data_IF_025028597738
#
_entry.id   IF_025028597738
#
_cell.length_a   1.000
_cell.length_b   1.000
_cell.length_c   1.000
_cell.angle_alpha   90.00
_cell.angle_beta   90.00
_cell.angle_gamma   90.00
#
_symmetry.space_group_name_H-M   'P 1'
#
loop_
_entity.id
_entity.type
_entity.pdbx_description
1 polymer ?
#
# COMPACT_ATOMS: atom_id res chain seq x y z
N UNK A 1 13.76 -19.99 -2.03
CA UNK A 1 14.82 -18.75 -3.28
C UNK A 1 13.75 -18.67 -3.70
N UNK A 2 13.96 -17.36 -4.37
CA UNK A 2 13.14 -17.13 -5.41
C UNK A 2 13.33 -17.49 -6.74
N UNK A 3 12.62 -17.64 -7.69
CA UNK A 3 13.28 -17.72 -9.24
C UNK A 3 14.37 -16.61 -9.82
N UNK A 4 14.13 -15.57 -9.33
CA UNK A 4 14.75 -14.31 -10.24
C UNK A 4 14.66 -13.13 -8.38
N UNK A 5 14.68 -11.99 -8.96
CA UNK A 5 14.73 -10.91 -8.22
C UNK A 5 13.59 -9.95 -8.17
N UNK A 6 13.12 -8.95 -7.85
CA UNK A 6 12.15 -8.24 -8.11
C UNK A 6 12.10 -6.61 -8.78
N UNK A 7 11.23 -7.06 -9.76
CA UNK A 7 11.58 -6.22 -11.00
C UNK A 7 10.89 -5.04 -10.28
N UNK A 8 9.60 -5.45 -10.00
CA UNK A 8 8.81 -3.88 -9.26
C UNK A 8 7.63 -4.65 -8.02
N UNK A 9 7.26 -3.82 -6.86
CA UNK A 9 6.60 -3.56 -6.19
C UNK A 9 5.55 -2.41 -5.50
N UNK A 10 4.76 -2.96 -5.03
CA UNK A 10 3.96 -2.04 -3.87
C UNK A 10 3.58 -2.68 -2.61
N UNK A 11 2.40 -2.40 -1.95
CA UNK A 11 2.33 -2.70 -0.53
C UNK A 11 1.65 -4.10 -0.42
N UNK A 12 1.08 -4.57 -1.95
CA UNK A 12 0.04 -6.27 -1.85
C UNK A 12 1.17 -7.01 -2.31
N UNK A 13 1.63 -6.54 -2.97
CA UNK A 13 2.93 -7.91 -4.09
C UNK A 13 3.90 -7.00 -4.84
N UNK A 14 4.82 -7.77 -5.60
CA UNK A 14 5.13 -7.76 -6.87
C UNK A 14 5.33 -8.32 -7.61
N UNK A 15 6.42 -7.74 -8.68
CA UNK A 15 6.63 -8.73 -9.74
C UNK A 15 8.28 -9.29 -9.83
N UNK A 16 8.61 -10.57 -10.16
CA UNK A 16 9.76 -10.86 -10.47
C UNK A 16 10.36 -10.40 -11.97
N UNK A 17 11.68 -10.53 -12.06
CA UNK A 17 12.00 -10.29 -13.35
C UNK A 17 11.70 -11.48 -14.47
N UNK A 18 11.20 -12.58 -13.87
CA UNK A 18 10.82 -13.67 -14.87
C UNK A 18 9.16 -13.67 -14.92
N UNK A 19 8.84 -12.57 -14.72
CA UNK A 19 7.47 -12.62 -14.54
C UNK A 19 6.17 -12.83 -13.43
N UNK A 20 6.92 -13.58 -12.15
CA UNK A 20 6.45 -14.79 -11.28
C UNK A 20 5.98 -13.36 -10.51
N UNK A 21 4.76 -13.45 -9.92
CA UNK A 21 4.44 -12.67 -8.60
C UNK A 21 4.16 -13.14 -7.25
N UNK A 22 4.97 -12.18 -6.36
CA UNK A 22 4.52 -12.10 -5.12
C UNK A 22 3.65 -11.72 -4.74
N UNK A 23 2.95 -12.74 -3.84
CA UNK A 23 0.70 -12.40 -3.18
C UNK A 23 1.20 -12.48 -2.17
N UNK A 24 0.43 -12.18 -0.96
CA UNK A 24 0.28 -12.86 0.49
C UNK A 24 0.10 -14.69 0.69
N UNK A 25 0.13 -15.23 -0.23
CA UNK A 25 -0.06 -16.77 -0.26
C UNK A 25 1.46 -16.98 -0.67
N UNK A 26 2.53 -16.25 -0.81
CA UNK A 26 4.24 -16.97 -1.72
C UNK A 26 4.23 -16.32 -3.18
N UNK A 27 4.71 -16.89 -3.79
CA UNK A 27 5.29 -17.09 -5.04
C UNK A 27 4.37 -17.59 -5.55
N UNK A 28 3.79 -17.14 -6.67
CA UNK A 28 2.66 -17.72 -7.73
C UNK A 28 3.45 -19.26 -8.49
N UNK A 29 2.40 -19.66 -9.01
CA UNK A 29 2.81 -20.87 -10.32
C UNK A 29 2.42 -20.12 -11.36
N UNK A 30 1.84 -18.89 -11.46
CA UNK A 30 1.84 -18.57 -13.06
C UNK A 30 2.52 -17.29 -13.27
N UNK A 31 2.84 -16.67 -14.35
CA UNK A 31 3.73 -15.55 -14.76
C UNK A 31 2.74 -14.56 -15.28
N UNK A 32 3.08 -13.14 -15.39
CA UNK A 32 2.03 -12.40 -16.18
C UNK A 32 2.69 -12.38 -17.67
N UNK A 33 2.03 -11.70 -18.32
CA UNK A 33 2.88 -11.72 -19.70
C UNK A 33 3.75 -10.66 -20.07
N UNK A 34 4.58 -10.83 -20.92
CA UNK A 34 5.84 -9.37 -21.00
C UNK A 34 5.15 -8.25 -20.82
N UNK A 35 6.07 -7.39 -20.21
CA UNK A 35 5.81 -5.90 -20.22
C UNK A 35 4.60 -5.91 -19.13
N UNK A 36 3.72 -6.62 -18.65
CA UNK A 36 2.74 -6.23 -17.32
C UNK A 36 3.35 -5.95 -16.10
N UNK A 37 3.33 -5.68 -14.96
CA UNK A 37 3.84 -5.44 -13.86
C UNK A 37 2.31 -5.37 -12.74
N UNK A 38 2.43 -6.19 -11.47
CA UNK A 38 1.79 -6.59 -11.00
C UNK A 38 0.85 -5.28 -9.98
N UNK A 39 -0.39 -4.99 -9.92
CA UNK A 39 -1.04 -3.84 -9.29
C UNK A 39 -2.25 -4.56 -7.99
N UNK A 40 -2.67 -5.34 -8.22
CA UNK A 40 -3.99 -5.87 -6.85
C UNK A 40 -3.92 -6.91 -7.05
N UNK A 41 -4.98 -7.50 -6.05
CA UNK A 41 -5.46 -8.34 -6.37
C UNK A 41 -7.54 -8.31 -6.34
N UNK A 42 -8.53 -9.06 -7.50
CA UNK A 42 -9.92 -8.68 -7.18
C UNK A 42 -9.84 -9.38 -5.70
N UNK A 43 -11.31 -9.20 -5.76
CA UNK A 43 -12.18 -9.28 -4.34
C UNK A 43 -12.60 -11.03 -4.63
N UNK A 44 -12.11 -11.85 -5.88
CA UNK A 44 -12.27 -12.96 -6.26
C UNK A 44 -10.95 -13.61 -6.37
N UNK A 45 -9.97 -12.66 -5.94
CA UNK A 45 -8.79 -13.06 -5.96
C UNK A 45 -7.80 -13.18 -7.73
N UNK A 46 -8.06 -12.85 -8.50
CA UNK A 46 -7.53 -12.47 -9.47
C UNK A 46 -6.88 -11.81 -9.21
N UNK A 47 -5.20 -11.80 -10.35
CA UNK A 47 -4.60 -10.64 -10.54
C UNK A 47 -4.73 -9.73 -11.72
N UNK A 48 -4.57 -8.58 -10.49
CA UNK A 48 -4.99 -6.98 -12.11
C UNK A 48 -3.03 -6.40 -11.70
N UNK A 49 -3.34 -6.57 -13.22
CA UNK A 49 -1.48 -5.67 -13.54
C UNK A 49 -1.81 -4.98 -14.73
N UNK A 50 -0.88 -3.98 -14.98
CA UNK A 50 -0.45 -2.78 -15.60
C UNK A 50 0.48 -3.17 -16.68
N UNK A 51 0.52 -2.34 -17.90
CA UNK A 51 1.65 -2.45 -18.94
C UNK A 51 1.83 -1.24 -18.35
N UNK A 52 1.81 -0.24 -18.18
CA UNK A 52 1.92 1.40 -18.19
C UNK A 52 1.77 2.10 -19.11
N UNK A 53 1.58 1.78 -19.85
CA UNK A 53 1.25 2.16 -21.07
C UNK A 53 -0.34 2.58 -21.56
N UNK A 54 -1.14 1.83 -22.18
CA UNK A 54 -2.71 1.66 -22.23
C UNK A 54 -3.10 0.70 -22.47
N UNK A 55 -2.95 -0.87 -21.29
CA UNK A 55 -3.48 -2.08 -20.87
C UNK A 55 -3.56 -2.32 -19.03
N UNK A 56 -4.77 -2.99 -19.07
CA UNK A 56 -4.45 -3.65 -18.00
C UNK A 56 -5.06 -4.87 -17.90
N UNK A 57 -4.49 -6.07 -16.72
CA UNK A 57 -5.30 -7.35 -17.29
C UNK A 57 -5.61 -7.61 -15.90
N UNK A 58 -6.50 -8.22 -16.26
CA UNK A 58 -7.64 -8.80 -15.00
C UNK A 58 -7.72 -10.00 -15.41
N UNK A 59 -7.15 -11.32 -14.15
CA UNK A 59 -6.96 -12.51 -14.74
C UNK A 59 -6.39 -13.01 -15.61
N UNK A 60 -7.19 -13.66 -17.00
CA UNK A 60 -6.64 -13.73 -18.00
C UNK A 60 -7.00 -12.64 -18.83
N UNK A 61 -8.22 -11.68 -18.72
CA UNK A 61 -8.57 -10.86 -19.52
C UNK A 61 -7.97 -9.85 -19.73
N UNK A 62 -7.32 -8.86 -20.58
CA UNK A 62 -6.53 -7.45 -21.00
C UNK A 62 -8.27 -6.80 -21.60
N UNK A 63 -7.90 -5.12 -21.23
CA UNK A 63 -8.25 -4.83 -21.31
C UNK A 63 -8.06 -3.43 -21.72
N UNK A 64 -8.45 -2.24 -22.94
CA UNK A 64 -7.42 -1.22 -23.11
C UNK A 64 -7.81 0.14 -22.29
N UNK A 65 -6.95 1.00 -21.81
CA UNK A 65 -7.50 2.24 -20.98
C UNK A 65 -6.90 3.28 -21.60
N UNK A 66 -7.32 4.29 -21.61
CA UNK A 66 -6.98 5.39 -21.81
C UNK A 66 -5.98 6.31 -21.76
N UNK A 67 -5.54 6.06 -20.01
CA UNK A 67 -3.93 6.81 -19.68
C UNK A 67 -3.47 5.91 -18.89
N UNK A 68 -2.17 5.91 -18.79
CA UNK A 68 -1.78 4.90 -18.30
C UNK A 68 -2.10 4.65 -16.35
N UNK A 69 -2.39 3.75 -16.00
CA UNK A 69 -2.89 2.82 -14.98
C UNK A 69 -1.89 2.81 -14.03
N UNK A 70 -2.21 3.42 -12.71
CA UNK A 70 -1.12 3.46 -11.72
C UNK A 70 -1.65 2.60 -10.27
N UNK A 71 -2.88 2.25 -10.02
CA UNK A 71 -3.67 1.71 -9.06
C UNK A 71 -4.96 1.35 -9.49
N UNK A 72 -5.39 -0.11 -9.14
CA UNK A 72 -6.54 -0.42 -9.57
C UNK A 72 -7.22 -1.33 -8.59
N UNK A 73 -8.41 -1.77 -8.50
CA UNK A 73 -9.46 -2.44 -7.43
C UNK A 73 -10.29 -2.76 -8.52
N UNK A 74 -10.55 -3.95 -7.99
CA UNK A 74 -12.52 -4.73 -8.50
C UNK A 74 -12.64 -4.97 -7.38
N UNK A 75 -14.45 -4.88 -7.35
CA UNK A 75 -15.28 -5.65 -6.68
C UNK A 75 -16.54 -6.00 -7.60
N UNK A 76 -16.80 -6.90 -7.80
CA UNK A 76 -18.01 -7.38 -8.61
C UNK A 76 -18.21 -7.08 -9.94
N UNK A 77 -18.48 -6.43 -10.62
CA UNK A 77 -18.18 -5.75 -11.60
C UNK A 77 -17.83 -4.05 -12.09
N UNK A 78 -17.41 -3.63 -10.89
CA UNK A 78 -16.63 -2.29 -10.75
C UNK A 78 -15.63 -2.35 -10.55
N UNK A 79 -14.98 -1.26 -11.64
CA UNK A 79 -13.62 -1.47 -11.80
C UNK A 79 -13.15 0.00 -11.24
N UNK A 80 -12.40 -0.05 -10.58
CA UNK A 80 -11.87 1.35 -9.93
C UNK A 80 -10.42 1.66 -10.14
N UNK A 81 -10.25 2.53 -11.21
CA UNK A 81 -8.59 2.91 -11.80
C UNK A 81 -7.99 4.32 -11.25
N UNK A 82 -6.99 4.59 -10.69
CA UNK A 82 -6.08 6.15 -10.87
C UNK A 82 -5.53 6.18 -12.01
N UNK A 83 -4.91 6.96 -12.36
CA UNK A 83 -3.88 6.91 -13.82
C UNK A 83 -3.33 8.25 -13.32
N UNK A 84 -2.07 7.79 -14.01
CA UNK A 84 -1.28 8.71 -13.89
C UNK A 84 -1.05 10.31 -13.85
N UNK A 85 -1.73 10.72 -14.68
CA UNK A 85 -2.21 12.66 -14.41
C UNK A 85 -3.09 12.66 -13.26
N UNK A 86 -3.54 11.83 -12.29
CA UNK A 86 -4.53 12.17 -11.32
C UNK A 86 -5.58 11.99 -11.62
N UNK A 87 -5.95 11.64 -12.51
CA UNK A 87 -7.39 11.51 -12.70
C UNK A 87 -7.67 9.57 -12.18
N UNK A 88 -8.97 9.91 -12.25
CA UNK A 88 -9.78 8.41 -11.57
C UNK A 88 -11.05 8.05 -12.45
N UNK A 89 -11.51 7.19 -12.51
CA UNK A 89 -12.25 6.61 -12.85
C UNK A 89 -13.15 4.81 -12.83
N UNK A 90 -14.43 4.98 -12.26
CA UNK A 90 -14.82 3.56 -12.11
C UNK A 90 -15.88 3.17 -13.15
N UNK A 91 -15.14 2.00 -13.58
CA UNK A 91 -15.87 1.58 -14.85
C UNK A 91 -16.90 0.02 -14.65
N UNK A 92 -18.05 -0.28 -15.07
CA UNK A 92 -18.38 -1.23 -15.12
C UNK A 92 -18.18 -2.34 -16.29
N UNK A 93 -17.57 -3.32 -15.96
CA UNK A 93 -16.72 -4.29 -16.48
C UNK A 93 -17.96 -5.12 -17.70
N UNK A 94 -19.26 -4.93 -17.57
CA UNK A 94 -19.79 -5.72 -18.43
C UNK A 94 -20.49 -5.02 -19.42
N UNK A 95 -20.53 -3.83 -19.31
CA UNK A 95 -21.40 -2.60 -20.39
C UNK A 95 -20.17 -2.11 -20.51
N UNK A 96 -18.89 -2.06 -20.15
CA UNK A 96 -17.86 -1.13 -20.53
C UNK A 96 -18.25 0.66 -20.17
N UNK A 97 -19.37 0.71 -19.17
CA UNK A 97 -19.89 1.97 -19.13
C UNK A 97 -18.80 2.75 -17.90
N UNK A 98 -18.49 3.77 -18.02
CA UNK A 98 -18.02 4.75 -16.73
C UNK A 98 -18.97 5.02 -16.16
N UNK A 99 -19.20 4.75 -15.22
CA UNK A 99 -20.21 5.04 -14.08
C UNK A 99 -19.54 6.37 -13.23
N UNK A 100 -18.35 6.78 -13.18
CA UNK A 100 -17.98 8.05 -12.47
C UNK A 100 -16.44 8.25 -12.74
N UNK A 101 -15.95 9.28 -13.59
CA UNK A 101 -14.97 10.38 -13.66
C UNK A 101 -14.14 11.51 -12.84
N UNK A 102 -13.10 11.49 -12.81
CA UNK A 102 -12.88 13.28 -11.79
C UNK A 102 -11.51 13.18 -12.50
N UNK A 103 -11.17 14.10 -12.34
CA UNK A 103 -9.98 14.99 -12.72
C UNK A 103 -9.48 15.97 -12.03
N UNK A 104 -8.09 15.42 -10.84
CA UNK A 104 -7.74 16.20 -10.45
C UNK A 104 -6.50 16.80 -10.78
N UNK A 105 -5.66 18.24 -9.94
CA UNK A 105 -4.64 18.57 -10.72
C UNK A 105 -3.38 17.70 -10.83
N UNK A 106 -2.77 18.08 -11.53
CA UNK A 106 -1.74 16.89 -11.96
C UNK A 106 -0.69 16.86 -10.97
N UNK A 107 -0.02 15.74 -10.65
CA UNK A 107 1.04 15.79 -9.62
C UNK A 107 2.56 16.04 -10.13
N UNK A 108 3.22 16.21 -9.55
CA UNK A 108 4.29 16.49 -10.76
C UNK A 108 5.59 15.78 -9.95
N UNK A 109 5.63 15.26 -8.86
CA UNK A 109 6.06 14.39 -8.41
C UNK A 109 5.60 13.05 -6.80
N UNK A 110 5.57 12.07 -7.34
CA UNK A 110 5.16 11.17 -6.68
C UNK A 110 6.35 10.28 -5.60
N UNK A 111 5.67 9.77 -4.54
CA UNK A 111 6.11 8.95 -3.65
C UNK A 111 5.67 7.81 -4.69
N UNK A 112 6.64 6.69 -4.83
CA UNK A 112 6.50 5.51 -5.06
C UNK A 112 5.48 4.45 -4.53
N UNK A 113 5.31 4.69 -3.11
CA UNK A 113 4.01 4.02 -2.50
C UNK A 113 2.85 4.79 -2.98
N UNK A 114 2.12 3.90 -3.99
CA UNK A 114 0.84 4.27 -4.43
C UNK A 114 -0.62 3.27 -4.06
N UNK A 115 -1.10 4.16 -3.27
CA UNK A 115 -2.44 3.22 -2.63
C UNK A 115 -3.53 2.53 -3.50
N UNK A 116 -3.86 1.64 -3.58
CA UNK A 116 -5.07 0.98 -4.63
C UNK A 116 -6.60 2.03 -3.95
N UNK A 117 -7.46 1.92 -4.87
CA UNK A 117 -8.53 1.66 -4.80
C UNK A 117 -8.99 0.95 -3.70
N UNK A 118 -10.13 1.82 -2.77
CA UNK A 118 -10.94 0.04 -1.50
C UNK A 118 -12.09 0.29 -1.45
N UNK A 119 -12.57 -0.62 -1.68
CA UNK A 119 -13.75 -1.45 -1.17
C UNK A 119 -14.23 -1.56 -0.03
N UNK A 120 -14.98 -0.97 0.34
CA UNK A 120 -15.52 -1.00 1.53
C UNK A 120 -16.98 -0.40 2.47
N UNK A 121 -17.14 -2.31 2.29
CA UNK A 121 -19.34 -1.74 2.34
C UNK A 121 -19.61 -1.23 1.68
N UNK A 122 -20.82 -0.37 1.24
CA UNK A 122 -20.95 0.43 0.41
C UNK A 122 -20.71 1.63 -0.38
N UNK A 123 -19.59 1.72 0.38
CA UNK A 123 -18.52 2.64 -0.46
C UNK A 123 -17.55 2.41 -1.15
N UNK A 124 -16.94 3.39 -2.47
CA UNK A 124 -15.77 3.15 -3.08
C UNK A 124 -14.51 4.67 -2.58
N UNK A 125 -13.62 4.14 -2.11
CA UNK A 125 -12.67 5.40 -1.92
C UNK A 125 -11.69 4.80 -2.94
N UNK A 126 -11.12 6.23 -3.66
CA UNK A 126 -10.18 7.05 -4.15
C UNK A 126 -9.53 7.58 -3.66
N UNK A 127 -7.30 6.92 -3.20
CA UNK A 127 -6.75 7.24 -2.83
C UNK A 127 -6.23 8.55 -4.12
N UNK A 128 -5.48 10.03 -3.84
CA UNK A 128 -5.34 10.59 -5.34
C UNK A 128 -3.63 10.60 -5.32
N UNK A 129 -3.29 11.06 -6.58
CA UNK A 129 -1.75 11.38 -6.58
C UNK A 129 -1.22 12.83 -5.46
N UNK A 130 -2.40 13.70 -5.27
CA UNK A 130 -2.13 15.01 -4.51
C UNK A 130 -2.83 14.99 -3.12
N UNK A 131 -2.96 13.49 -2.72
CA UNK A 131 -3.27 13.48 -0.88
C UNK A 131 -4.52 14.06 -0.85
N UNK A 132 -5.92 13.84 -1.88
CA UNK A 132 -7.68 13.66 -1.42
C UNK A 132 -7.75 12.33 -1.50
N UNK A 133 -8.78 12.06 -0.41
CA UNK A 133 -9.76 10.14 -0.64
C UNK A 133 -10.55 11.22 -1.21
N UNK A 134 -11.45 10.32 -2.64
CA UNK A 134 -12.57 10.68 -3.15
C UNK A 134 -13.34 9.31 -2.51
N UNK A 135 -14.64 9.57 -1.44
CA UNK A 135 -15.45 8.45 -0.86
C UNK A 135 -16.64 8.57 -1.92
N UNK A 136 -16.68 7.23 -2.57
CA UNK A 136 -17.83 7.37 -3.39
C UNK A 136 -19.32 6.82 -2.70
N UNK A 137 -20.53 6.61 -2.70
CA UNK A 137 -21.22 5.79 -2.95
C UNK A 137 -21.60 4.35 -3.59
N UNK A 138 -21.29 3.41 -3.20
CA UNK A 138 -21.57 2.39 -4.56
C UNK A 138 -22.77 2.20 -5.02
N UNK A 139 -24.00 3.00 -4.25
CA UNK A 139 -25.00 2.58 -5.02
C UNK A 139 -25.43 3.67 -5.83
N UNK A 140 -24.94 4.40 -5.98
CA UNK A 140 -25.17 6.22 -6.64
C UNK A 140 -24.21 6.19 -7.96
N UNK A 141 -23.13 6.08 -7.49
CA UNK A 141 -21.80 6.27 -7.88
C UNK A 141 -21.28 7.71 -7.49
N UNK A 142 -21.61 8.25 -6.87
CA UNK A 142 -21.90 9.87 -6.32
C UNK A 142 -20.65 9.71 -5.35
N UNK A 143 -19.87 11.30 -5.33
CA UNK A 143 -18.89 11.45 -4.59
C UNK A 143 -19.95 12.02 -3.16
N UNK A 144 -19.55 10.97 -1.79
CA UNK A 144 -20.23 11.97 -1.02
C UNK A 144 -19.38 12.48 0.32
N UNK A 145 -18.08 12.31 0.12
CA UNK A 145 -17.21 12.67 0.83
C UNK A 145 -15.57 12.92 0.43
N UNK A 146 -15.00 14.02 0.69
CA UNK A 146 -13.61 14.17 0.24
C UNK A 146 -13.25 14.51 1.31
N UNK A 147 -11.77 13.64 1.59
CA UNK A 147 -11.01 13.75 2.40
C UNK A 147 -9.64 14.77 2.13
N UNK A 148 -8.65 15.11 2.66
CA UNK A 148 -7.74 16.11 2.41
C UNK A 148 -6.10 15.80 3.02
N UNK A 149 -5.24 14.89 3.30
CA UNK A 149 -4.17 14.66 3.76
C UNK A 149 -3.16 15.76 3.40
N UNK A 150 -3.53 17.12 4.04
CA UNK A 150 -2.77 18.51 3.47
C UNK A 150 -1.28 18.01 4.34
N UNK A 151 -0.30 18.42 3.31
CA UNK A 151 0.79 18.24 4.01
C UNK A 151 1.88 19.87 3.12
N UNK A 152 3.22 20.16 3.24
CA UNK A 152 4.06 21.40 2.69
C UNK A 152 4.83 20.63 1.76
N UNK A 153 4.77 19.15 1.52
CA UNK A 153 5.95 18.38 1.20
C UNK A 153 5.57 18.31 -0.35
N UNK A 154 6.44 18.08 -1.32
CA UNK A 154 5.81 17.76 -2.72
C UNK A 154 5.94 16.27 -3.18
N UNK A 155 6.11 16.01 -2.24
CA UNK A 155 5.38 14.05 -2.21
C UNK A 155 3.90 13.62 -1.52
N UNK A 156 2.81 14.16 -1.90
CA UNK A 156 1.26 14.10 -1.30
C UNK A 156 0.46 13.12 -1.70
N UNK A 157 0.90 12.01 -2.26
CA UNK A 157 0.10 10.99 -3.16
C UNK A 157 -0.46 10.62 -1.38
N UNK A 158 -1.01 9.43 -1.89
CA UNK A 158 -1.58 8.68 -0.60
C UNK A 158 -0.97 7.45 -0.70
N UNK A 159 -0.33 7.21 0.47
CA UNK A 159 1.11 5.90 0.00
C UNK A 159 -0.02 4.44 1.03
N UNK A 160 -0.69 5.08 1.89
CA UNK A 160 -1.44 3.94 3.22
C UNK A 160 -3.15 4.45 3.09
N UNK A 161 -4.17 3.48 2.96
CA UNK A 161 -5.45 3.45 2.99
C UNK A 161 -6.18 2.41 3.31
N UNK A 162 -6.56 1.75 4.69
CA UNK A 162 -7.04 1.04 5.72
C UNK A 162 -8.03 1.27 6.18
N UNK A 163 -8.47 0.28 6.51
CA UNK A 163 -9.45 -0.15 7.66
C UNK A 163 -9.23 -0.80 8.73
N UNK A 164 -9.11 -0.37 9.90
CA UNK A 164 -9.35 -0.96 11.36
C UNK A 164 -10.94 -1.03 11.63
N UNK A 165 -10.79 -2.77 11.62
CA UNK A 165 -12.91 -3.42 11.54
C UNK A 165 -13.16 -3.13 12.94
N UNK A 166 -12.02 -2.97 13.83
CA UNK A 166 -12.76 -3.04 15.43
C UNK A 166 -13.16 -1.86 15.53
N UNK A 167 -12.42 -0.97 14.99
CA UNK A 167 -12.89 0.99 15.75
C UNK A 167 -13.70 1.26 14.34
N UNK A 168 -13.73 0.81 13.47
CA UNK A 168 -14.65 1.38 12.08
C UNK A 168 -13.57 2.55 11.52
N UNK A 169 -12.54 2.66 12.02
CA UNK A 169 -11.84 3.72 12.09
C UNK A 169 -11.23 3.58 10.28
N UNK A 170 -11.24 4.64 9.43
CA UNK A 170 -10.07 4.55 8.22
C UNK A 170 -8.93 5.20 8.62
N UNK A 171 -8.08 4.65 8.41
CA UNK A 171 -6.59 5.11 8.09
C UNK A 171 -6.05 5.57 7.13
N UNK A 172 -5.94 6.63 6.83
CA UNK A 172 -4.73 7.08 5.89
C UNK A 172 -3.84 7.87 5.65
N UNK A 173 -2.83 7.87 4.95
CA UNK A 173 -1.40 8.15 5.11
C UNK A 173 -0.89 8.60 4.12
N UNK A 174 -0.08 9.63 4.22
CA UNK A 174 0.91 10.44 2.84
C UNK A 174 2.26 10.21 3.14
N UNK A 175 3.20 10.78 2.57
CA UNK A 175 4.67 10.39 3.20
C UNK A 175 5.02 11.50 4.57
N UNK A 176 4.05 12.27 4.60
CA UNK A 176 4.33 13.04 5.64
C UNK A 176 3.61 13.59 7.10
N UNK A 177 2.33 12.43 6.64
CA UNK A 177 0.70 12.95 7.91
C UNK A 177 0.14 11.68 8.00
N UNK A 178 -0.60 11.24 8.94
CA UNK A 178 -1.57 10.00 8.60
C UNK A 178 -2.77 10.98 9.62
N UNK A 179 -4.17 10.19 8.99
CA UNK A 179 -5.31 10.68 9.24
C UNK A 179 -5.92 9.51 9.37
N UNK A 180 -6.64 9.46 10.93
CA UNK A 180 -7.63 8.71 10.98
C UNK A 180 -9.42 9.33 11.38
N UNK A 181 -9.68 8.54 10.72
CA UNK A 181 -11.86 9.29 10.58
C UNK A 181 -12.30 7.86 11.32
N UNK A 182 -13.03 8.24 11.79
CA UNK A 182 -14.26 7.66 12.57
C UNK A 182 -15.54 8.38 12.35
N UNK A 183 -16.48 7.78 12.90
CA UNK A 183 -17.75 8.37 12.73
C UNK A 183 -17.66 9.89 13.93
N UNK A 184 -17.02 9.78 14.85
CA UNK A 184 -17.13 10.91 15.53
C UNK A 184 -15.83 12.26 15.46
N UNK A 185 -14.62 11.59 14.90
CA UNK A 185 -13.52 12.39 14.91
C UNK A 185 -12.72 12.18 13.78
N UNK A 186 -11.75 13.08 13.38
CA UNK A 186 -10.71 13.07 12.08
C UNK A 186 -9.80 13.59 13.30
N UNK A 187 -8.74 12.89 13.46
CA UNK A 187 -7.66 12.77 13.75
C UNK A 187 -6.61 12.96 13.15
N UNK A 188 -5.34 13.87 12.65
CA UNK A 188 -4.35 13.72 12.33
C UNK A 188 -2.75 13.89 12.78
N UNK A 189 -1.51 13.24 12.22
CA UNK A 189 -0.32 13.75 13.16
C UNK A 189 0.57 13.26 12.26
N UNK A 190 1.43 14.11 12.40
CA UNK A 190 2.63 14.25 11.15
C UNK A 190 3.42 13.23 11.70
N UNK A 191 4.49 12.76 11.06
CA UNK A 191 5.12 11.56 10.93
C UNK A 191 5.83 11.81 9.37
N UNK A 192 7.51 11.76 9.38
CA UNK A 192 8.03 11.38 8.51
C UNK A 192 7.62 9.95 8.10
N UNK A 193 7.11 9.02 7.57
CA UNK A 193 6.92 7.91 7.28
C UNK A 193 7.25 6.70 6.22
N UNK A 194 8.36 5.77 6.67
CA UNK A 194 9.24 4.94 6.05
C UNK A 194 8.43 3.82 5.48
N UNK A 195 7.76 3.25 6.77
CA UNK A 195 6.95 2.36 6.37
C UNK A 195 5.38 2.21 7.05
N UNK A 196 4.76 1.66 7.35
CA UNK A 196 3.64 1.82 8.15
C UNK A 196 2.39 0.46 7.94
N UNK A 197 2.45 -0.29 8.85
CA UNK A 197 1.69 -1.06 9.16
C UNK A 197 0.52 -1.20 9.94
N UNK A 198 -1.03 -1.57 9.34
CA UNK A 198 -1.42 -1.83 10.77
C UNK A 198 -2.00 -3.48 11.04
N UNK A 199 -1.79 -3.91 12.35
CA UNK A 199 -1.95 -5.37 12.45
C UNK A 199 -2.31 -5.10 14.39
N UNK A 200 -3.83 -6.29 14.54
CA UNK A 200 -4.39 -6.20 15.75
C UNK A 200 -4.58 -5.43 16.74
N UNK A 201 -5.52 -4.50 15.65
CA UNK A 201 -5.86 -2.94 16.44
C UNK A 201 -5.06 -2.29 16.37
N UNK A 202 -3.51 -2.15 16.17
CA UNK A 202 -2.52 -1.24 16.49
C UNK A 202 -2.15 -0.82 15.20
N UNK A 203 -1.58 0.42 14.88
CA UNK A 203 -0.84 1.10 13.77
C UNK A 203 0.48 1.14 14.17
N UNK A 204 1.46 0.27 13.33
CA UNK A 204 2.65 0.39 13.34
C UNK A 204 3.60 1.81 12.59
N UNK A 205 4.35 2.64 12.68
CA UNK A 205 5.26 3.10 11.74
C UNK A 205 6.63 3.19 12.45
N UNK A 206 7.46 3.23 10.68
CA UNK A 206 8.86 3.32 11.15
C UNK A 206 9.38 4.38 10.30
N UNK A 207 9.83 5.68 11.13
CA UNK A 207 9.81 7.21 10.46
C UNK A 207 11.20 7.05 10.11
N UNK A 208 11.42 8.27 9.43
CA UNK A 208 12.78 8.04 8.81
C UNK A 208 13.97 8.84 9.56
N UNK A 209 13.48 9.19 10.67
CA UNK A 209 14.51 9.34 11.66
C UNK A 209 14.75 8.40 12.97
N UNK A 210 14.15 7.60 12.72
CA UNK A 210 14.91 6.01 13.34
C UNK A 210 13.84 5.60 14.25
N UNK A 211 12.69 6.25 14.66
CA UNK A 211 11.73 6.05 15.56
C UNK A 211 10.70 4.52 14.82
N UNK A 212 10.55 3.60 16.00
CA UNK A 212 9.11 2.60 15.41
C UNK A 212 8.60 3.33 17.03
N UNK A 213 6.89 3.47 16.35
CA UNK A 213 5.95 3.84 17.18
C UNK A 213 4.81 2.80 17.09
N UNK A 214 4.02 2.57 17.86
CA UNK A 214 2.68 1.40 17.90
C UNK A 214 1.95 2.86 18.57
N UNK A 215 1.02 3.30 17.41
CA UNK A 215 -0.56 3.94 17.60
C UNK A 215 -1.70 3.04 17.86
N UNK A 216 -2.46 3.98 18.54
CA UNK A 216 -3.94 3.17 18.30
C UNK A 216 -4.87 3.54 17.48
N UNK A 217 -5.52 3.06 16.95
CA UNK A 217 -6.74 3.52 16.08
C UNK A 217 -6.91 5.16 15.99
N UNK A 218 -6.95 5.91 17.06
CA UNK A 218 -7.02 7.42 17.73
C UNK A 218 -5.82 8.11 17.18
N UNK A 219 -4.70 7.27 16.99
CA UNK A 219 -3.16 7.79 16.68
C UNK A 219 -2.82 8.23 18.10
N UNK A 220 -2.88 7.83 19.05
CA UNK A 220 -2.56 7.93 20.20
C UNK A 220 -1.41 6.96 20.65
N UNK A 221 -0.14 7.38 21.01
CA UNK A 221 0.81 6.57 21.24
C UNK A 221 1.32 5.62 21.99
N UNK A 222 1.28 4.68 22.27
CA UNK A 222 1.27 3.60 22.79
C UNK A 222 2.62 3.06 23.71
N UNK A 223 3.36 3.56 22.80
CA UNK A 223 5.04 3.03 22.71
C UNK A 223 5.66 3.06 21.70
N UNK A 224 6.63 3.54 21.87
CA UNK A 224 7.83 4.39 20.89
C UNK A 224 9.24 3.60 21.17
N UNK A 225 10.19 3.20 20.19
CA UNK A 225 11.72 3.40 20.02
C UNK A 225 12.07 4.15 19.60
N UNK A 226 13.01 4.69 19.58
CA UNK A 226 14.27 5.24 18.93
C UNK A 226 15.54 4.41 18.73
N UNK A 227 15.69 3.91 17.47
CA UNK A 227 16.86 3.52 16.42
C UNK A 227 18.15 4.66 16.17
N UNK A 228 18.82 5.38 17.12
CA UNK A 228 19.72 6.20 16.52
C UNK A 228 20.45 6.09 15.46
N UNK A 229 20.70 6.75 14.24
CA UNK A 229 21.36 6.13 12.71
C UNK A 229 20.37 5.17 12.17
N UNK A 230 19.62 4.40 12.43
CA UNK A 230 18.82 3.65 11.80
C UNK A 230 18.00 4.30 10.37
N UNK A 231 18.32 3.36 9.31
CA UNK A 231 17.62 3.65 8.42
C UNK A 231 16.23 2.25 7.77
N UNK A 232 15.35 2.56 8.32
CA UNK A 232 14.35 1.56 7.83
C UNK A 232 14.07 1.30 5.88
N UNK A 233 13.86 0.07 6.23
CA UNK A 233 13.15 -0.29 4.76
C UNK A 233 11.91 -0.73 4.40
N UNK A 234 11.71 -1.52 5.87
CA UNK A 234 10.09 -2.20 5.84
C UNK A 234 9.83 -2.82 7.52
N UNK A 235 8.57 -2.59 7.64
CA UNK A 235 8.06 -3.47 9.01
C UNK A 235 7.11 -4.61 8.60
N UNK A 236 7.26 -5.96 8.78
CA UNK A 236 6.97 -7.13 8.86
C UNK A 236 6.78 -7.48 10.17
N UNK A 237 5.56 -8.39 10.28
CA UNK A 237 4.49 -8.93 11.52
C UNK A 237 4.56 -10.57 11.14
N UNK A 238 5.50 -11.46 12.37
CA UNK A 238 5.07 -12.56 12.73
C UNK A 238 4.15 -12.39 14.17
N UNK A 239 4.69 -12.95 15.47
CA UNK A 239 4.09 -13.10 16.10
C UNK A 239 4.61 -11.95 16.83
N UNK A 240 5.39 -11.25 16.47
CA UNK A 240 5.64 -10.08 17.33
C UNK A 240 6.18 -9.46 15.73
N UNK A 241 6.41 -7.67 16.12
CA UNK A 241 6.69 -6.97 15.35
C UNK A 241 8.51 -6.95 14.44
N UNK A 242 8.82 -6.80 13.43
CA UNK A 242 10.59 -6.76 12.88
C UNK A 242 10.48 -5.66 12.42
N UNK A 243 11.43 -4.99 12.19
CA UNK A 243 11.77 -3.96 11.27
C UNK A 243 13.26 -4.34 10.63
N UNK A 244 13.34 -4.24 9.62
CA UNK A 244 14.37 -4.04 8.36
C UNK A 244 15.15 -3.16 8.05
N UNK A 245 16.16 -3.06 8.61
CA UNK A 245 17.31 -1.91 8.76
C UNK A 245 18.64 -1.99 7.68
N UNK A 246 18.68 -0.76 6.97
CA UNK A 246 19.46 -0.93 5.64
C UNK A 246 21.31 -1.22 5.97
N UNK A 247 21.41 -0.91 6.86
CA UNK A 247 22.92 -1.38 7.31
C UNK A 247 22.87 -2.93 7.18
N UNK A 248 21.83 -3.73 7.24
CA UNK A 248 22.05 -5.22 7.30
C UNK A 248 21.64 -5.88 8.59
N UNK A 249 20.39 -5.06 9.47
CA UNK A 249 19.67 -5.79 10.47
C UNK A 249 18.49 -5.88 10.27
N UNK A 250 17.74 -6.64 10.80
CA UNK A 250 16.43 -7.33 11.50
C UNK A 250 16.03 -6.98 12.86
N UNK A 251 15.12 -6.04 13.12
CA UNK A 251 14.90 -5.86 14.80
C UNK A 251 13.57 -6.70 14.91
N UNK A 252 13.69 -7.24 15.36
CA UNK A 252 12.49 -8.05 16.53
C UNK A 252 12.19 -7.21 18.13
N UNK A 253 11.19 -6.26 17.84
CA UNK A 253 10.64 -5.39 18.68
C UNK A 253 9.36 -6.65 19.62
N UNK A 254 9.74 -6.46 21.22
CA UNK A 254 8.46 -6.88 21.73
C UNK A 254 7.67 -5.97 22.13
N UNK A 255 6.31 -7.29 22.44
CA UNK A 255 5.61 -6.26 22.20
C UNK A 255 4.91 -4.84 23.10
N UNK A 256 5.44 -4.93 24.35
CA UNK A 256 5.23 -3.93 25.10
C UNK A 256 6.35 -2.95 25.01
N UNK A 257 7.32 -2.68 24.04
CA UNK A 257 8.27 -2.01 22.97
C UNK A 257 9.51 -1.92 24.44
N UNK A 258 9.71 -3.05 25.23
CA UNK A 258 10.55 -3.00 26.17
C UNK A 258 11.88 -3.61 25.96
N UNK A 259 12.26 -4.55 25.26
CA UNK A 259 12.92 -5.25 24.58
C UNK A 259 13.01 -5.73 23.01
N UNK A 260 14.38 -5.82 22.81
CA UNK A 260 14.40 -5.92 21.71
C UNK A 260 15.46 -6.86 20.97
N UNK A 261 15.85 -7.82 20.18
CA UNK A 261 16.69 -8.78 19.30
C UNK A 261 16.69 -8.43 18.00
N UNK A 262 18.14 -7.89 17.83
CA UNK A 262 19.42 -7.38 16.55
C UNK A 262 19.68 -8.59 15.61
N UNK A 263 19.04 -9.29 14.61
CA UNK A 263 19.45 -10.17 13.99
C UNK A 263 20.28 -9.48 13.03
N UNK A 264 22.12 -10.13 12.50
CA UNK A 264 22.57 -10.10 11.03
C UNK A 264 21.27 -10.26 10.40
N UNK A 265 21.09 -9.62 9.59
CA UNK A 265 20.49 -9.61 7.82
C UNK A 265 20.74 -9.62 6.63
N UNK A 266 21.86 -9.81 6.02
CA UNK A 266 22.49 -9.90 5.09
C UNK A 266 21.35 -9.86 3.58
N UNK A 267 21.63 -8.12 3.07
CA UNK A 267 20.43 -7.89 1.54
C UNK A 267 21.07 -6.88 1.27
N UNK A 268 20.83 -7.33 -0.09
CA UNK A 268 21.64 -5.85 -1.21
C UNK A 268 20.68 -4.88 -0.89
N UNK A 269 20.95 -3.46 -0.56
CA UNK A 269 19.92 -2.55 -0.19
C UNK A 269 19.84 -1.60 -1.27
N UNK A 270 20.75 -1.67 -2.27
CA UNK A 270 20.40 -1.39 -3.52
C UNK A 270 19.24 -1.98 -4.43
N UNK A 271 18.69 -2.97 -4.49
CA UNK A 271 17.80 -4.16 -4.64
C UNK A 271 16.46 -4.09 -3.96
N UNK A 272 15.25 -3.72 -4.37
CA UNK A 272 13.71 -3.95 -4.01
C UNK A 272 13.94 -5.23 -2.67
N UNK A 273 13.09 -4.63 -1.59
CA UNK A 273 12.63 -5.34 -0.39
C UNK A 273 10.97 -5.45 -0.04
N UNK A 274 10.41 -6.79 -0.31
CA UNK A 274 8.99 -6.35 0.15
C UNK A 274 8.64 -6.96 1.40
N UNK A 275 8.21 -6.39 2.30
CA UNK A 275 7.43 -7.37 3.48
C UNK A 275 5.86 -6.79 3.60
N UNK A 276 5.26 -8.89 3.33
CA UNK A 276 4.39 -8.62 3.49
C UNK A 276 3.30 -9.63 4.23
N UNK A 277 2.98 -9.61 5.76
CA UNK A 277 2.32 -10.02 6.85
C UNK A 277 3.71 -10.67 7.48
N UNK A 278 3.84 -11.87 7.34
CA UNK A 278 5.26 -12.33 8.00
C UNK A 278 6.26 -12.54 6.98
N UNK A 279 6.25 -12.53 6.02
CA UNK A 279 7.23 -13.04 5.24
C UNK A 279 8.03 -11.33 4.09
N UNK A 280 9.56 -11.68 3.96
CA UNK A 280 10.08 -10.35 3.76
C UNK A 280 10.92 -11.28 2.78
N UNK A 281 10.79 -10.71 1.55
CA UNK A 281 11.25 -11.38 0.07
C UNK A 281 12.49 -10.07 0.10
N UNK A 282 13.63 -10.55 -0.99
CA UNK A 282 15.12 -10.01 -0.20
C UNK A 282 15.81 -10.20 -1.92
N UNK A 283 16.53 -9.64 -2.57
CA UNK A 283 17.35 -10.46 -3.63
C UNK A 283 17.07 -11.14 -4.49
N UNK A 284 17.08 -12.78 -4.26
CA UNK A 284 16.32 -13.78 -5.06
C UNK A 284 16.05 -14.62 -3.64
N UNK A 285 15.31 -14.61 -2.67
CA UNK A 285 14.95 -14.95 -1.71
C UNK A 285 14.32 -14.39 -0.74
N UNK A 286 13.60 -15.45 0.58
CA UNK A 286 12.62 -14.43 1.21
C UNK A 286 12.97 -15.41 2.75
N UNK A 287 12.08 -14.65 3.56
CA UNK A 287 12.54 -15.70 5.02
C UNK A 287 11.15 -15.27 5.05
N UNK A 288 10.47 -16.41 6.14
CA UNK A 288 8.99 -16.34 6.35
C UNK A 288 9.54 -15.72 8.62
N UNK A 289 9.15 -14.99 8.95
CA UNK A 289 9.19 -14.77 10.48
C UNK A 289 8.50 -15.68 11.47
N UNK A 290 8.58 -15.62 12.60
CA UNK A 290 7.92 -16.89 13.30
C UNK A 290 6.89 -16.08 13.82
#
# INVERSE_FOLDING_TARGET
>A
SMSSSIKSMNRVGGTLEDNEVITKQGISSFKLPEGFEFLNFTDDGKVIATNYIDKILIGDRERTVKDVVVAASRKDEKLALIYSNNSMELIDINTDKTLFKEYLPLSLANDTRISNPLFMGNLILFPSLNGKVLILSSATNEVVRNISVETDSEFKNIISLDIEKKSESLIVANPNKIVSISARDVISKDYDIRDMILKDGYIYIATVDGNIIKLTPNLEEVAKRKYKYAKFHALAYGSSLYAVESQGFLINISDDFKTDTIYEFSFDNEKRLIAIDNKIYFNSDYITLP
#
